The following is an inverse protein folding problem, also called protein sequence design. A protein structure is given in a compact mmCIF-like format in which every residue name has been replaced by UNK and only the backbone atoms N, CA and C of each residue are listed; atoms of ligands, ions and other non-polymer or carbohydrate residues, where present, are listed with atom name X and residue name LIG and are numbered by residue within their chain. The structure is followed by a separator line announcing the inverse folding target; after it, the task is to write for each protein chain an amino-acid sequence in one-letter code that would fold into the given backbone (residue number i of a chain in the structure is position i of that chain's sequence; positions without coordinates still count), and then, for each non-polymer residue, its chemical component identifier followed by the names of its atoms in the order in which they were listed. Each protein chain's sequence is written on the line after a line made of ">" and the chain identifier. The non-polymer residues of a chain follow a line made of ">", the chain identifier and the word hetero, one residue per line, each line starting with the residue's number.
data_IF_969505683768
#
_entry.id   IF_969505683768
#
_cell.length_a   1.000
_cell.length_b   1.000
_cell.length_c   1.000
_cell.angle_alpha   90.00
_cell.angle_beta   90.00
_cell.angle_gamma   90.00
#
_symmetry.space_group_name_H-M   'P 1'
#
loop_
_entity.id
_entity.type
_entity.pdbx_description
1 polymer ?
#
# COMPACT_ATOMS: atom_id res chain seq x y z
N UNK A 1 -14.92 -41.51 15.53
CA UNK A 1 -14.26 -40.32 15.86
C UNK A 1 -15.06 -38.87 14.82
N UNK A 2 -15.64 -38.51 15.29
CA UNK A 2 -16.68 -37.12 14.89
C UNK A 2 -15.56 -35.96 14.56
N UNK A 3 -15.55 -35.63 13.01
CA UNK A 3 -15.08 -34.75 12.45
C UNK A 3 -15.46 -33.04 13.08
N UNK A 4 -14.80 -32.68 14.42
CA UNK A 4 -15.26 -31.12 15.09
C UNK A 4 -15.39 -30.52 13.69
N UNK A 5 -17.17 -29.94 13.56
CA UNK A 5 -17.00 -28.81 12.19
C UNK A 5 -16.39 -27.57 13.03
N UNK A 6 -15.12 -26.94 12.82
CA UNK A 6 -15.10 -25.96 12.89
C UNK A 6 -16.00 -24.70 12.36
N UNK A 7 -17.05 -24.27 13.49
CA UNK A 7 -17.80 -23.32 13.66
C UNK A 7 -17.71 -21.98 13.14
N UNK A 8 -17.13 -21.65 12.19
CA UNK A 8 -17.02 -20.34 11.04
C UNK A 8 -17.37 -19.40 12.49
N UNK A 9 -16.84 -18.78 12.52
CA UNK A 9 -17.29 -17.64 13.81
C UNK A 9 -18.21 -16.76 13.20
N UNK A 10 -19.00 -16.19 13.11
CA UNK A 10 -20.37 -15.59 11.78
C UNK A 10 -19.63 -13.88 11.80
N UNK A 11 -19.48 -13.72 10.85
CA UNK A 11 -18.84 -12.08 10.51
C UNK A 11 -19.55 -11.59 9.76
N UNK A 12 -19.71 -10.09 10.36
CA UNK A 12 -20.47 -8.85 10.03
C UNK A 12 -20.17 -8.83 8.25
N UNK A 13 -21.05 -8.60 7.65
CA UNK A 13 -20.69 -8.36 5.92
C UNK A 13 -21.99 -7.51 5.75
N UNK A 14 -21.73 -6.90 4.38
CA UNK A 14 -22.35 -5.91 3.78
C UNK A 14 -21.98 -5.80 2.28
N UNK A 15 -23.30 -5.43 1.21
CA UNK A 15 -22.91 -5.59 -0.29
C UNK A 15 -23.31 -4.36 -0.71
N UNK A 16 -22.65 -3.78 -1.81
CA UNK A 16 -22.54 -2.73 -1.95
C UNK A 16 -24.05 -2.85 -3.18
N UNK A 17 -24.09 -3.75 -3.74
CA UNK A 17 -25.00 -3.90 -4.97
C UNK A 17 -25.88 -5.41 -4.42
N UNK A 18 -26.79 -5.90 -5.30
CA UNK A 18 -27.65 -6.60 -5.23
C UNK A 18 -26.99 -7.93 -5.60
N UNK A 19 -26.58 -7.73 -6.83
CA UNK A 19 -25.85 -8.86 -7.28
C UNK A 19 -24.44 -9.88 -6.11
N UNK A 20 -24.43 -8.32 -5.34
CA UNK A 20 -23.09 -8.96 -4.50
C UNK A 20 -23.17 -9.54 -3.13
N UNK A 21 -24.75 -9.78 -2.58
CA UNK A 21 -24.68 -10.25 -1.38
C UNK A 21 -24.93 -11.59 -1.35
N UNK A 22 -24.70 -12.51 -2.33
CA UNK A 22 -24.49 -13.82 -1.89
C UNK A 22 -22.88 -14.14 -1.45
N UNK A 23 -21.72 -13.43 -2.46
CA UNK A 23 -20.52 -13.15 -2.33
C UNK A 23 -20.18 -12.43 -0.81
N UNK A 24 -20.78 -11.56 -0.77
CA UNK A 24 -20.99 -10.89 0.88
C UNK A 24 -20.96 -11.41 1.68
N UNK A 25 -22.36 -12.06 1.51
CA UNK A 25 -22.47 -13.18 2.49
C UNK A 25 -21.25 -14.70 2.91
N UNK A 26 -20.70 -14.98 1.83
CA UNK A 26 -19.93 -16.37 1.66
C UNK A 26 -18.61 -15.95 1.93
N UNK A 27 -17.86 -14.39 1.93
CA UNK A 27 -16.70 -13.71 2.12
C UNK A 27 -16.21 -14.15 1.48
N UNK A 28 -15.99 -14.69 0.32
CA UNK A 28 -15.34 -15.00 -0.87
C UNK A 28 -15.59 -15.35 -2.18
N UNK A 29 -14.93 -14.91 -3.22
CA UNK A 29 -15.43 -14.85 -4.75
C UNK A 29 -15.47 -16.57 -5.02
N UNK A 30 -16.79 -16.28 -5.97
CA UNK A 30 -17.28 -17.44 -6.22
C UNK A 30 -16.22 -18.04 -7.65
N UNK A 31 -15.75 -16.69 -8.42
CA UNK A 31 -14.92 -16.98 -9.31
C UNK A 31 -13.00 -17.69 -9.24
N UNK A 32 -12.35 -17.86 -9.81
CA UNK A 32 -11.15 -18.32 -9.74
C UNK A 32 -10.43 -17.35 -10.81
N UNK A 33 -9.16 -16.78 -10.35
CA UNK A 33 -8.12 -15.98 -11.52
C UNK A 33 -7.13 -16.67 -11.90
N UNK A 34 -6.85 -17.75 -12.03
CA UNK A 34 -5.98 -18.92 -12.13
C UNK A 34 -5.81 -18.88 -13.72
N UNK A 35 -6.91 -19.14 -14.58
CA UNK A 35 -6.77 -18.84 -16.33
C UNK A 35 -6.37 -17.30 -16.85
N UNK A 36 -7.13 -16.48 -15.68
CA UNK A 36 -6.46 -14.86 -15.71
C UNK A 36 -5.41 -14.53 -16.17
N UNK A 37 -4.90 -14.78 -14.51
CA UNK A 37 -3.21 -14.68 -14.64
C UNK A 37 -2.56 -15.34 -15.44
N UNK A 38 -3.01 -17.02 -15.68
CA UNK A 38 -1.76 -17.27 -16.95
C UNK A 38 -2.05 -16.74 -17.99
N UNK A 39 -3.03 -16.35 -18.76
CA UNK A 39 -3.14 -15.48 -19.79
C UNK A 39 -2.20 -14.22 -20.08
N UNK A 40 -2.04 -13.59 -18.98
CA UNK A 40 -1.38 -12.39 -18.48
C UNK A 40 0.37 -12.09 -18.09
N UNK A 41 0.49 -13.69 -18.29
CA UNK A 41 2.04 -13.88 -17.33
C UNK A 41 2.08 -13.54 -16.27
N UNK A 42 0.98 -13.42 -15.26
CA UNK A 42 1.18 -13.12 -14.18
C UNK A 42 0.92 -14.60 -13.32
N UNK A 43 1.82 -13.96 -11.98
CA UNK A 43 2.14 -15.18 -10.83
C UNK A 43 0.79 -14.86 -9.87
N UNK A 44 0.14 -16.05 -10.10
CA UNK A 44 -1.15 -16.57 -9.12
C UNK A 44 -0.50 -16.86 -7.92
N UNK A 45 -1.19 -15.73 -6.84
CA UNK A 45 -0.69 -15.81 -5.35
C UNK A 45 -1.41 -16.19 -4.25
N UNK A 46 -2.59 -16.38 -4.88
CA UNK A 46 -4.17 -16.73 -4.43
C UNK A 46 -4.51 -15.80 -2.81
N UNK A 47 -4.58 -16.33 -2.09
CA UNK A 47 -4.98 -15.57 -0.52
C UNK A 47 -3.48 -14.80 -0.07
N UNK A 48 -2.48 -14.55 -0.11
CA UNK A 48 -1.36 -14.16 -0.28
C UNK A 48 -1.22 -12.35 -0.23
N UNK A 49 -1.06 -11.72 0.43
CA UNK A 49 -0.35 -10.03 0.15
C UNK A 49 0.74 -10.26 -0.16
N UNK A 50 1.24 -9.02 -1.07
CA UNK A 50 2.46 -8.91 -1.79
C UNK A 50 2.91 -8.06 -1.51
N UNK A 51 3.99 -8.13 -0.98
CA UNK A 51 5.36 -7.32 -0.05
C UNK A 51 5.09 -5.86 -0.84
N UNK A 52 5.29 -5.56 -2.49
CA UNK A 52 5.59 -4.73 -3.04
C UNK A 52 4.18 -3.81 -2.86
N UNK A 53 3.13 -3.92 -2.33
CA UNK A 53 1.39 -3.18 -2.47
C UNK A 53 0.88 -3.21 -1.46
N UNK A 54 1.90 -3.71 -0.29
CA UNK A 54 1.52 -3.74 1.38
C UNK A 54 0.13 -2.57 1.47
N UNK A 55 1.36 -1.28 1.52
CA UNK A 55 0.47 -0.35 2.00
C UNK A 55 -0.92 -0.07 1.18
N UNK A 56 -1.24 -0.46 0.47
CA UNK A 56 -2.87 -0.55 -0.67
C UNK A 56 -3.29 -1.89 -0.45
N UNK A 57 -2.87 -2.78 0.21
CA UNK A 57 -3.99 -4.01 0.42
C UNK A 57 -4.13 -4.39 1.71
N UNK A 58 -5.14 -5.14 1.85
CA UNK A 58 -5.85 -5.27 3.31
C UNK A 58 -4.42 -5.66 4.26
N UNK A 59 -4.60 -5.52 5.60
CA UNK A 59 -3.57 -5.77 6.62
C UNK A 59 -3.81 -7.04 6.93
N UNK A 60 -4.59 -8.15 6.59
CA UNK A 60 -4.62 -9.82 7.07
C UNK A 60 -5.16 -10.40 6.11
N UNK A 61 -4.75 -11.52 5.18
CA UNK A 61 -4.78 -12.07 4.04
C UNK A 61 -5.54 -13.06 4.23
N UNK A 62 -6.81 -13.13 5.24
CA UNK A 62 -7.96 -13.65 5.35
C UNK A 62 -9.16 -12.69 4.65
N UNK A 63 -8.67 -11.61 4.45
CA UNK A 63 -9.44 -10.66 3.17
C UNK A 63 -9.15 -10.30 1.77
N UNK A 64 -7.67 -11.01 1.42
CA UNK A 64 -7.64 -11.33 0.24
C UNK A 64 -7.75 -12.43 -0.70
N UNK A 65 -8.03 -12.30 -1.93
CA UNK A 65 -8.97 -13.86 -2.59
C UNK A 65 -8.10 -13.55 -3.91
N UNK A 66 -7.41 -14.78 -4.43
CA UNK A 66 -6.99 -14.61 -5.91
C UNK A 66 -6.36 -13.02 -6.58
N UNK A 67 -5.70 -13.03 -5.88
CA UNK A 67 -4.31 -12.31 -5.97
C UNK A 67 -3.37 -12.43 -7.40
N UNK A 68 -3.37 -12.39 -8.52
CA UNK A 68 -2.47 -11.71 -9.28
C UNK A 68 -1.36 -11.23 -9.36
N UNK A 69 -0.40 -11.13 -9.39
CA UNK A 69 1.15 -9.99 -8.87
C UNK A 69 1.88 -10.28 -10.17
N UNK A 70 2.36 -9.25 -10.60
CA UNK A 70 3.33 -9.25 -11.89
C UNK A 70 3.58 -7.58 -12.66
N UNK A 71 3.71 -7.85 -13.90
CA UNK A 71 3.84 -6.27 -14.80
C UNK A 71 2.53 -6.17 -15.20
N UNK A 72 2.11 -5.21 -14.75
CA UNK A 72 0.41 -5.02 -15.55
C UNK A 72 0.98 -3.85 -16.18
N UNK A 73 0.25 -3.94 -17.50
CA UNK A 73 0.92 -3.10 -18.66
C UNK A 73 2.63 -3.01 -19.31
N UNK A 74 2.53 -2.20 -19.85
CA UNK A 74 3.97 -2.12 -20.31
C UNK A 74 5.21 -1.66 -18.81
N UNK A 75 4.95 -1.18 -18.39
CA UNK A 75 5.81 -0.57 -16.79
C UNK A 75 5.73 -0.89 -14.98
N UNK A 76 4.51 -1.34 -15.28
CA UNK A 76 4.15 -1.05 -13.70
C UNK A 76 4.01 -2.50 -13.02
N UNK A 77 4.93 -2.73 -11.65
CA UNK A 77 4.62 -3.52 -10.96
C UNK A 77 3.23 -3.58 -10.35
N UNK A 78 2.57 -4.49 -9.95
CA UNK A 78 1.22 -4.35 -9.27
C UNK A 78 0.28 -5.55 -9.53
N UNK A 79 -0.31 -5.59 -8.58
CA UNK A 79 -1.54 -6.62 -8.31
C UNK A 79 -2.89 -6.89 -8.39
N UNK A 80 -4.07 -7.15 -9.47
CA UNK A 80 -5.03 -7.48 -9.52
C UNK A 80 -5.45 -8.56 -8.59
N UNK A 81 -6.27 -8.20 -7.44
CA UNK A 81 -7.39 -9.13 -6.45
C UNK A 81 -8.64 -9.09 -6.14
N UNK A 82 -9.07 -10.11 -5.36
CA UNK A 82 -10.52 -9.81 -4.61
C UNK A 82 -10.06 -9.29 -3.36
N UNK A 83 -10.69 -8.32 -2.57
CA UNK A 83 -10.60 -8.48 -1.50
C UNK A 83 -11.80 -7.97 -0.71
N UNK A 84 -11.78 -7.87 0.94
CA UNK A 84 -13.24 -7.51 1.57
C UNK A 84 -12.61 -6.24 2.40
N UNK A 85 -12.96 -5.64 1.72
CA UNK A 85 -13.11 -3.74 2.50
C UNK A 85 -13.51 -3.95 3.92
N UNK A 86 -12.87 -3.58 4.56
CA UNK A 86 -13.13 -2.86 6.43
C UNK A 86 -14.05 -2.18 6.41
N UNK A 87 -15.13 -1.98 6.89
CA UNK A 87 -16.22 -0.85 7.06
C UNK A 87 -16.25 -0.57 8.80
N UNK A 88 -15.98 0.04 9.48
CA UNK A 88 -15.81 0.22 10.57
C UNK A 88 -17.58 0.77 10.74
N UNK A 89 -18.44 0.10 12.07
CA UNK A 89 -19.48 1.29 12.28
C UNK A 89 -19.19 2.43 13.19
N UNK A 90 -19.99 3.05 12.69
CA UNK A 90 -20.39 4.44 13.55
C UNK A 90 -21.69 4.51 14.41
N UNK A 91 -21.11 5.27 15.88
CA UNK A 91 -22.54 4.92 16.58
C UNK A 91 -22.84 6.67 16.27
N UNK A 92 -24.23 7.13 16.61
CA UNK A 92 -24.46 7.88 16.60
C UNK A 92 -25.94 7.96 18.01
N UNK A 93 -25.76 9.25 18.41
CA UNK A 93 -27.22 9.68 19.60
C UNK A 93 -28.45 9.52 19.25
N UNK A 94 -28.38 9.91 17.56
CA UNK A 94 -30.05 10.04 17.48
C UNK A 94 -30.51 8.71 15.94
N UNK A 95 -29.54 7.65 15.93
CA UNK A 95 -29.93 7.42 14.45
C UNK A 95 -29.40 5.34 14.60
N UNK A 96 -28.92 5.19 15.56
CA UNK A 96 -29.02 4.03 16.38
C UNK A 96 -27.05 3.60 15.33
N UNK A 97 -27.00 2.25 15.30
CA UNK A 97 -26.09 1.87 14.44
C UNK A 97 -25.34 1.93 12.95
N UNK A 98 -24.71 2.16 12.32
CA UNK A 98 -24.82 2.18 11.04
C UNK A 98 -23.61 2.29 10.70
N UNK A 99 -23.05 1.08 9.25
CA UNK A 99 -22.12 1.66 9.00
C UNK A 99 -20.97 3.04 8.87
N UNK A 100 -19.81 3.72 9.26
CA UNK A 100 -19.27 4.38 8.99
C UNK A 100 -19.23 5.08 7.88
N UNK A 101 -19.22 4.18 6.32
CA UNK A 101 -19.35 4.90 5.41
C UNK A 101 -20.73 5.03 4.97
N UNK A 102 -21.04 6.14 3.90
CA UNK A 102 -22.37 6.63 3.96
C UNK A 102 -22.87 6.14 2.34
N UNK A 103 -23.76 6.37 2.04
CA UNK A 103 -24.82 5.87 0.69
C UNK A 103 -25.55 4.76 1.56
N UNK A 104 -26.71 4.18 0.50
CA UNK A 104 -27.02 2.84 0.78
C UNK A 104 -26.28 1.63 0.66
N UNK A 105 -26.52 0.47 1.12
CA UNK A 105 -26.05 -0.97 0.69
C UNK A 105 -26.97 -1.57 0.15
N UNK A 106 -27.02 -2.40 -0.54
CA UNK A 106 -27.92 -3.45 -1.11
C UNK A 106 -28.42 -4.64 0.41
N UNK A 107 -27.71 -4.76 1.31
CA UNK A 107 -27.85 -5.70 2.55
C UNK A 107 -26.42 -5.30 3.46
N UNK A 108 -26.92 -5.58 4.61
CA UNK A 108 -26.25 -5.25 5.70
C UNK A 108 -26.70 -6.74 6.72
N UNK A 109 -25.74 -7.23 6.95
CA UNK A 109 -25.56 -8.17 8.12
C UNK A 109 -24.76 -8.15 9.24
N UNK A 110 -25.33 -7.88 10.55
CA UNK A 110 -24.44 -7.67 11.85
C UNK A 110 -24.45 -9.13 12.36
N UNK A 111 -22.97 -9.60 12.96
CA UNK A 111 -22.82 -10.78 13.83
C UNK A 111 -23.92 -10.98 15.00
N UNK A 112 -24.72 -12.04 14.95
CA UNK A 112 -25.81 -11.87 15.84
C UNK A 112 -25.14 -11.92 17.50
N UNK A 113 -23.84 -11.45 17.88
CA UNK A 113 -23.27 -11.29 19.47
C UNK A 113 -23.21 -10.15 19.81
N UNK A 114 -23.28 -9.03 18.62
CA UNK A 114 -23.36 -7.62 19.15
C UNK A 114 -24.73 -7.53 19.47
N UNK A 115 -25.08 -8.01 20.96
CA UNK A 115 -25.62 -6.90 21.58
C UNK A 115 -25.97 -6.04 21.62
N UNK A 116 -27.29 -5.17 21.23
CA UNK A 116 -27.74 -3.56 21.50
C UNK A 116 -27.15 -3.16 22.52
N UNK A 117 -27.01 -3.92 23.60
CA UNK A 117 -26.17 -2.93 24.60
C UNK A 117 -24.87 -2.84 24.92
N UNK A 118 -24.11 -4.13 23.57
CA UNK A 118 -22.57 -3.78 23.81
C UNK A 118 -22.25 -2.99 23.10
N UNK A 119 -22.92 -1.55 22.19
CA UNK A 119 -22.84 -0.83 21.22
C UNK A 119 -23.47 0.69 22.31
N UNK A 120 -24.05 0.97 23.19
CA UNK A 120 -24.53 2.00 24.01
C UNK A 120 -23.43 2.83 23.84
N UNK A 121 -23.33 4.03 24.13
CA UNK A 121 -22.21 5.09 24.31
C UNK A 121 -21.64 5.28 25.56
N UNK A 122 -22.04 4.24 26.68
CA UNK A 122 -20.83 3.76 27.41
C UNK A 122 -20.71 2.68 27.90
N UNK A 123 -21.34 1.73 27.11
CA UNK A 123 -20.87 0.43 26.53
C UNK A 123 -19.35 -0.16 26.80
N UNK A 124 -18.37 1.02 26.62
CA UNK A 124 -17.29 0.46 26.37
C UNK A 124 -16.37 1.08 28.01
N UNK A 125 -16.78 0.94 29.02
CA UNK A 125 -16.59 1.18 30.46
C UNK A 125 -17.12 0.26 30.70
N UNK A 126 -17.65 -0.83 30.88
CA UNK A 126 -18.62 -1.90 30.96
C UNK A 126 -17.70 -3.04 30.26
N UNK A 127 -18.06 -3.12 28.96
CA UNK A 127 -16.89 -3.77 28.04
C UNK A 127 -15.47 -4.40 28.40
N UNK A 128 -14.94 -4.90 29.18
CA UNK A 128 -13.61 -5.51 28.89
C UNK A 128 -12.80 -5.68 28.30
N UNK A 129 -14.14 -6.02 26.90
CA UNK A 129 -12.90 -6.69 25.64
C UNK A 129 -12.22 -5.40 24.97
N UNK A 130 -10.98 -5.73 24.85
CA UNK A 130 -10.32 -4.79 23.95
C UNK A 130 -9.92 -6.19 22.99
N UNK A 131 -10.93 -6.32 22.03
CA UNK A 131 -10.61 -7.21 21.42
C UNK A 131 -9.11 -7.35 20.77
N UNK A 132 -8.61 -8.27 20.15
CA UNK A 132 -6.81 -8.45 20.51
C UNK A 132 -6.73 -7.43 18.34
N UNK A 133 -5.91 -7.12 18.17
CA UNK A 133 -6.04 -6.71 17.04
C UNK A 133 -5.66 -7.69 16.09
N UNK A 134 -7.04 -8.35 15.08
CA UNK A 134 -7.14 -9.52 14.34
C UNK A 134 -8.33 -9.37 13.03
N UNK A 135 -8.13 -10.23 12.62
CA UNK A 135 -9.06 -10.01 11.30
C UNK A 135 -10.48 -10.28 11.51
N UNK A 136 -11.32 -9.37 11.34
CA UNK A 136 -12.81 -9.31 11.45
C UNK A 136 -13.17 -9.19 12.61
N UNK A 137 -13.13 -7.65 12.98
CA UNK A 137 -13.11 -6.95 14.31
C UNK A 137 -14.77 -6.76 14.66
N UNK A 138 -15.21 -7.47 16.02
CA UNK A 138 -16.54 -7.22 15.75
C UNK A 138 -17.43 -6.04 15.75
N UNK A 139 -16.50 -4.60 15.49
CA UNK A 139 -17.19 -3.32 15.54
C UNK A 139 -16.80 -3.17 14.22
N UNK A 140 -16.47 -3.80 12.81
CA UNK A 140 -16.81 -3.83 11.05
C UNK A 140 -17.63 -4.77 10.67
N UNK A 141 -17.97 -4.46 9.31
CA UNK A 141 -18.87 -5.50 8.56
C UNK A 141 -17.60 -5.64 7.02
N UNK A 142 -17.27 -6.35 6.31
CA UNK A 142 -16.47 -7.29 5.48
C UNK A 142 -17.40 -6.45 3.65
N UNK A 143 -17.14 -6.12 3.02
CA UNK A 143 -17.56 -5.75 1.69
C UNK A 143 -16.77 -6.26 0.48
N UNK A 144 -17.24 -6.79 -0.60
CA UNK A 144 -17.06 -7.82 -2.03
C UNK A 144 -16.08 -6.37 -2.43
N UNK A 145 -15.32 -6.49 -2.67
CA UNK A 145 -14.28 -5.64 -3.77
C UNK A 145 -13.10 -6.13 -4.32
N UNK A 146 -13.21 -5.39 -5.78
CA UNK A 146 -12.04 -5.88 -6.47
C UNK A 146 -10.98 -4.51 -6.46
N UNK A 147 -9.57 -5.15 -6.51
CA UNK A 147 -8.33 -3.68 -6.30
C UNK A 147 -7.39 -4.47 -7.39
N UNK A 148 -6.91 -3.35 -8.13
CA UNK A 148 -6.12 -2.91 -9.08
C UNK A 148 -5.07 -2.04 -7.95
N UNK A 149 -3.84 -2.55 -7.57
CA UNK A 149 -2.68 -1.44 -6.69
C UNK A 149 -1.69 -1.77 -7.53
N UNK A 150 -0.94 -0.65 -7.53
CA UNK A 150 0.12 -0.48 -8.62
C UNK A 150 1.25 0.29 -7.75
N UNK A 151 2.85 -0.21 -7.86
CA UNK A 151 3.79 0.53 -7.55
C UNK A 151 3.86 1.49 -8.12
N UNK A 152 4.29 2.68 -7.58
CA UNK A 152 4.15 4.28 -8.03
C UNK A 152 5.25 4.77 -7.26
N UNK A 153 6.70 4.67 -7.44
CA UNK A 153 7.89 5.10 -6.73
C UNK A 153 7.66 6.70 -6.22
N UNK A 154 7.42 7.30 -7.55
CA UNK A 154 7.04 9.22 -7.23
C UNK A 154 6.04 9.39 -6.20
N UNK A 155 4.95 8.65 -5.70
CA UNK A 155 4.19 8.82 -4.81
C UNK A 155 4.94 8.48 -3.44
N UNK A 156 5.94 8.50 -3.19
CA UNK A 156 6.37 8.10 -1.99
C UNK A 156 6.33 9.46 -0.93
N UNK A 157 6.54 10.04 -1.45
CA UNK A 157 6.23 11.51 -0.60
C UNK A 157 4.71 12.04 -0.56
N UNK A 158 4.02 11.61 -1.10
CA UNK A 158 2.44 12.50 -0.84
C UNK A 158 1.83 11.53 0.59
N UNK A 159 1.34 12.64 1.14
CA UNK A 159 0.37 12.47 1.87
C UNK A 159 -0.47 11.15 1.11
N UNK A 160 -1.35 10.55 1.61
CA UNK A 160 -2.27 9.44 1.50
C UNK A 160 -3.52 10.36 1.33
N UNK A 161 -4.07 10.15 0.12
CA UNK A 161 -5.25 11.01 -0.14
C UNK A 161 -6.73 9.81 -1.13
N UNK A 162 -7.78 10.26 -0.83
CA UNK A 162 -8.89 9.30 -1.62
C UNK A 162 -9.63 10.28 -2.43
N UNK A 163 -9.79 10.04 -3.65
CA UNK A 163 -11.11 9.70 -4.41
C UNK A 163 -12.16 9.26 -4.85
N UNK A 164 -13.24 9.17 -3.99
CA UNK A 164 -14.46 8.10 -3.91
C UNK A 164 -15.61 8.72 -4.44
N UNK A 165 -16.79 7.62 -4.80
CA UNK A 165 -18.20 7.80 -4.53
C UNK A 165 -18.69 8.87 -3.46
N UNK A 166 -19.25 10.15 -4.19
CA UNK A 166 -19.42 11.08 -2.90
C UNK A 166 -20.51 10.97 -1.92
N UNK A 167 -21.84 9.40 -2.29
CA UNK A 167 -22.40 9.15 -1.19
C UNK A 167 -21.45 8.18 -0.46
N UNK A 168 -20.72 7.71 -0.39
CA UNK A 168 -19.57 6.67 0.25
C UNK A 168 -18.33 7.80 1.43
N UNK A 169 -18.54 8.71 1.27
CA UNK A 169 -17.75 10.03 2.11
C UNK A 169 -18.65 10.68 2.45
N UNK A 170 -18.76 11.28 4.19
CA UNK A 170 -19.83 11.98 4.20
C UNK A 170 -19.27 13.62 4.25
N UNK A 171 -20.47 14.19 3.93
CA UNK A 171 -20.19 15.85 3.36
C UNK A 171 -19.03 16.47 4.10
N UNK A 172 -18.76 16.40 5.09
CA UNK A 172 -17.50 16.68 6.12
C UNK A 172 -16.19 16.10 5.80
N UNK A 173 -16.22 14.93 4.94
CA UNK A 173 -14.84 14.84 4.79
C UNK A 173 -14.34 14.92 3.54
N UNK A 174 -14.75 16.04 2.90
CA UNK A 174 -13.98 16.94 1.43
C UNK A 174 -14.89 17.28 0.77
N UNK A 175 -14.54 18.57 -0.49
CA UNK A 175 -14.98 19.04 -1.43
C UNK A 175 -15.62 17.90 -2.87
N UNK A 176 -16.32 18.48 -3.18
CA UNK A 176 -17.08 17.53 -4.53
C UNK A 176 -16.11 17.43 -5.40
N UNK A 177 -16.41 17.13 -6.62
CA UNK A 177 -15.33 17.34 -7.54
C UNK A 177 -15.68 17.81 -9.25
N UNK A 178 -17.65 17.57 -9.09
CA UNK A 178 -17.82 18.19 -9.96
C UNK A 178 -16.93 19.20 -10.88
N UNK A 179 -16.67 20.64 -10.50
CA UNK A 179 -16.14 21.55 -10.90
C UNK A 179 -14.85 20.87 -11.97
N UNK A 180 -14.41 19.58 -11.65
CA UNK A 180 -13.23 18.89 -11.67
C UNK A 180 -13.84 17.71 -13.20
N UNK A 181 -14.97 17.74 -13.60
CA UNK A 181 -14.98 16.79 -13.78
C UNK A 181 -15.26 15.77 -13.63
N UNK A 182 -15.86 15.33 -12.75
CA UNK A 182 -15.61 14.37 -11.56
C UNK A 182 -17.13 14.29 -10.98
N UNK A 183 -18.11 14.30 -11.58
CA UNK A 183 -19.61 14.51 -10.99
C UNK A 183 -19.86 13.02 -10.36
N UNK A 184 -20.33 13.44 -8.82
CA UNK A 184 -20.54 12.27 -8.10
C UNK A 184 -19.39 11.88 -7.12
N UNK A 185 -18.31 12.58 -7.03
CA UNK A 185 -16.63 12.21 -6.54
C UNK A 185 -16.67 12.95 -5.26
N UNK A 186 -16.17 13.03 -4.61
CA UNK A 186 -15.19 13.75 -3.39
C UNK A 186 -13.94 13.23 -3.34
N UNK A 187 -13.04 14.04 -2.68
CA UNK A 187 -11.78 14.46 -2.34
C UNK A 187 -11.63 14.49 -0.51
N UNK A 188 -11.03 13.40 -0.16
CA UNK A 188 -10.06 13.16 1.42
C UNK A 188 -8.69 13.42 1.29
N UNK A 189 -8.36 13.88 2.40
CA UNK A 189 -6.74 14.63 2.15
C UNK A 189 -6.32 15.34 0.77
N UNK A 190 -7.19 16.49 0.99
CA UNK A 190 -6.75 17.59 0.07
C UNK A 190 -5.12 18.40 0.19
N UNK A 191 -4.44 18.39 1.88
CA UNK A 191 -3.76 18.57 2.17
C UNK A 191 -2.39 17.92 1.19
N UNK A 192 -2.76 17.00 0.44
CA UNK A 192 -1.58 15.54 -0.34
C UNK A 192 -1.29 16.81 -1.17
N UNK A 193 -1.62 17.22 -1.81
CA UNK A 193 -1.44 18.53 -2.93
C UNK A 193 -1.32 20.09 -2.51
N UNK A 194 -0.61 20.55 -3.10
CA UNK A 194 -0.96 22.23 -3.92
C UNK A 194 -1.94 22.26 -4.61
N UNK A 195 -2.65 23.33 -5.07
CA UNK A 195 -4.22 23.24 -5.72
C UNK A 195 -3.49 23.11 -7.09
N UNK A 196 -2.68 24.16 -7.23
CA UNK A 196 -2.10 23.81 -9.04
C UNK A 196 -2.08 22.40 -9.26
N UNK A 197 -1.53 21.50 -8.27
CA UNK A 197 -1.32 19.84 -8.72
C UNK A 197 -2.94 19.06 -8.91
N UNK A 198 -3.83 19.32 -7.87
CA UNK A 198 -5.25 18.71 -7.87
C UNK A 198 -5.17 19.20 -9.40
N UNK A 199 -5.78 20.42 -9.87
CA UNK A 199 -5.97 20.94 -11.06
C UNK A 199 -5.59 20.11 -12.33
N UNK A 200 -4.30 19.48 -12.02
CA UNK A 200 -3.40 19.11 -12.94
C UNK A 200 -4.02 17.12 -13.07
N UNK A 201 -4.16 17.26 -12.15
CA UNK A 201 -4.89 15.73 -11.61
C UNK A 201 -5.70 15.51 -11.79
N UNK A 202 -7.26 15.66 -11.53
CA UNK A 202 -8.44 15.62 -11.50
C UNK A 202 -9.07 15.84 -12.43
N UNK A 203 -8.73 16.58 -13.49
CA UNK A 203 -9.17 16.50 -14.99
C UNK A 203 -8.48 15.57 -15.72
N UNK A 204 -7.39 14.71 -16.18
CA UNK A 204 -6.54 13.38 -16.43
C UNK A 204 -7.26 12.11 -15.48
N UNK A 205 -7.87 12.63 -14.25
CA UNK A 205 -8.42 11.31 -13.12
C UNK A 205 -9.70 10.80 -13.83
N UNK A 206 -10.80 12.39 -14.47
CA UNK A 206 -11.95 12.52 -15.04
C UNK A 206 -12.45 10.72 -16.15
N UNK A 207 -11.35 11.13 -16.95
CA UNK A 207 -11.84 10.05 -17.73
C UNK A 207 -11.82 8.50 -17.45
N UNK A 208 -10.57 8.18 -16.90
CA UNK A 208 -10.73 6.65 -15.67
C UNK A 208 -11.66 6.61 -14.95
N UNK A 209 -11.95 7.61 -14.21
CA UNK A 209 -13.11 7.02 -12.75
C UNK A 209 -14.27 7.57 -13.69
N UNK A 210 -14.52 8.43 -14.21
CA UNK A 210 -15.83 8.69 -15.02
C UNK A 210 -16.24 7.35 -15.99
N UNK A 211 -15.34 6.64 -16.25
CA UNK A 211 -15.35 5.58 -17.49
C UNK A 211 -15.94 4.14 -16.43
N UNK A 212 -16.03 4.09 -15.14
CA UNK A 212 -16.29 3.06 -13.98
C UNK A 212 -17.58 2.99 -13.51
N UNK A 213 -18.19 2.56 -13.90
CA UNK A 213 -19.86 2.90 -13.25
C UNK A 213 -19.91 1.26 -12.36
N UNK A 214 -20.36 2.01 -11.06
CA UNK A 214 -20.85 1.03 -10.02
C UNK A 214 -21.12 1.51 -9.21
N UNK A 215 -22.07 0.85 -7.83
CA UNK A 215 -21.96 1.67 -6.57
C UNK A 215 -21.46 1.52 -5.79
N UNK A 216 -19.77 1.18 -6.19
CA UNK A 216 -18.75 1.29 -5.29
C UNK A 216 -17.15 1.56 -6.11
N UNK A 217 -16.91 3.12 -6.27
CA UNK A 217 -15.30 3.48 -6.83
C UNK A 217 -14.53 4.50 -5.84
N UNK A 218 -13.14 3.59 -5.92
CA UNK A 218 -12.43 4.64 -4.94
C UNK A 218 -10.70 4.15 -5.50
N UNK A 219 -9.99 5.21 -5.60
CA UNK A 219 -9.48 5.94 -6.15
C UNK A 219 -8.59 6.37 -4.79
N UNK A 220 -6.85 5.77 -4.60
CA UNK A 220 -6.28 6.27 -3.74
C UNK A 220 -4.96 6.39 -4.04
N UNK A 221 -3.82 7.18 -3.77
CA UNK A 221 -2.42 7.35 -3.67
C UNK A 221 -2.00 7.50 -2.93
N UNK A 222 -0.55 7.57 -2.39
CA UNK A 222 0.17 7.80 -1.87
C UNK A 222 1.32 6.74 -1.07
N UNK A 223 2.59 6.91 -0.45
CA UNK A 223 3.28 6.53 -0.01
C UNK A 223 3.79 5.00 -0.92
N UNK A 224 4.27 5.43 -1.77
CA UNK A 224 4.85 4.89 -3.37
C UNK A 224 3.73 3.75 -4.28
N UNK A 225 2.08 3.92 -3.97
CA UNK A 225 1.47 3.22 -4.49
C UNK A 225 -0.05 4.48 -4.95
N UNK A 226 -0.87 3.51 -6.05
CA UNK A 226 -1.83 3.87 -6.75
C UNK A 226 -3.06 2.78 -6.16
N UNK A 227 -4.15 2.62 -5.73
CA UNK A 227 -5.03 1.72 -5.64
C UNK A 227 -5.78 2.59 -6.21
N UNK A 228 -6.75 1.24 -7.39
CA UNK A 228 -8.30 1.70 -7.30
C UNK A 228 -8.93 0.04 -7.62
N UNK A 229 -9.93 0.91 -6.62
CA UNK A 229 -11.24 -0.20 -6.08
C UNK A 229 -12.57 -0.13 -6.86
N UNK A 230 -13.73 -1.30 -7.25
CA UNK A 230 -14.55 -1.43 -7.70
C UNK A 230 -15.15 -1.95 -6.85
N UNK A 231 -17.18 -1.98 -6.38
CA UNK A 231 -17.52 -3.29 -5.72
C UNK A 231 -17.76 -4.16 -6.43
N UNK A 232 -17.63 -5.05 -5.56
CA UNK A 232 -17.99 -7.21 -6.13
C UNK A 232 -16.37 -7.21 -6.32
N UNK A 233 -16.90 -9.04 -6.39
CA UNK A 233 -15.78 -9.72 -6.76
C UNK A 233 -15.79 -9.77 -8.61
N UNK A 234 -14.80 -8.85 -9.24
CA UNK A 234 -14.80 -8.97 -10.97
C UNK A 234 -14.54 -10.21 -11.29
N UNK A 235 -15.21 -11.26 -11.96
CA UNK A 235 -14.80 -12.45 -12.89
C UNK A 235 -14.28 -11.95 -14.36
N UNK A 236 -14.96 -11.44 -15.01
CA UNK A 236 -15.04 -11.05 -16.52
C UNK A 236 -13.92 -10.67 -16.68
N UNK A 237 -12.93 -11.11 -17.48
CA UNK A 237 -11.16 -10.86 -17.75
C UNK A 237 -11.38 -9.67 -18.49
N UNK A 238 -12.14 -9.16 -19.22
CA UNK A 238 -11.95 -8.03 -19.95
C UNK A 238 -12.77 -6.93 -19.25
N UNK A 239 -13.57 -6.78 -18.26
CA UNK A 239 -13.50 -5.98 -17.42
C UNK A 239 -12.28 -5.85 -16.59
N UNK A 240 -11.49 -7.18 -16.05
CA UNK A 240 -10.36 -6.41 -15.28
C UNK A 240 -9.05 -6.31 -15.94
N UNK A 241 -9.41 -6.20 -17.58
CA UNK A 241 -8.33 -5.65 -18.29
C UNK A 241 -8.66 -3.90 -18.59
N UNK A 242 -10.08 -3.79 -18.46
CA UNK A 242 -10.37 -2.23 -18.45
C UNK A 242 -10.35 -1.55 -17.26
N UNK A 243 -10.56 -2.18 -15.87
CA UNK A 243 -9.70 -1.45 -14.65
C UNK A 243 -8.48 -1.60 -14.37
N UNK A 244 -7.13 -2.58 -14.77
CA UNK A 244 -5.73 -2.35 -14.84
C UNK A 244 -5.87 -1.43 -15.68
N UNK A 245 -6.13 -0.82 -17.45
CA UNK A 245 -5.65 0.06 -17.89
C UNK A 245 -6.28 0.99 -17.22
N UNK A 246 -7.44 1.69 -16.58
CA UNK A 246 -7.68 3.05 -16.11
C UNK A 246 -6.65 3.03 -14.51
N UNK A 247 -6.26 2.07 -14.27
CA UNK A 247 -5.17 2.48 -12.98
C UNK A 247 -4.02 2.93 -13.51
N UNK A 248 -3.69 2.21 -14.13
CA UNK A 248 -2.49 2.26 -15.31
C UNK A 248 -2.23 4.35 -15.61
N UNK A 249 -3.75 4.74 -16.00
CA UNK A 249 -4.04 6.10 -16.50
C UNK A 249 -3.72 7.11 -14.95
N UNK A 250 -4.29 6.56 -14.29
CA UNK A 250 -4.00 7.09 -12.98
C UNK A 250 -2.71 6.89 -11.98
N UNK A 251 -2.05 6.03 -12.38
CA UNK A 251 -0.59 5.89 -12.20
C UNK A 251 0.39 6.88 -12.73
N UNK A 252 -0.08 6.76 -14.13
CA UNK A 252 1.04 7.79 -14.85
C UNK A 252 0.39 9.29 -14.46
N UNK A 253 -0.76 9.39 -14.31
CA UNK A 253 -1.50 10.88 -13.78
C UNK A 253 -0.71 11.37 -12.76
N UNK A 254 -0.50 10.47 -11.57
CA UNK A 254 0.03 10.84 -10.36
C UNK A 254 1.19 11.14 -10.27
N UNK A 255 1.75 9.86 -10.70
CA UNK A 255 3.60 10.13 -11.46
C UNK A 255 3.94 11.32 -11.78
N UNK A 256 3.50 11.75 -13.47
CA UNK A 256 3.75 13.20 -13.76
C UNK A 256 3.54 14.30 -13.26
N UNK A 257 2.31 14.59 -11.67
CA UNK A 257 2.56 15.42 -11.52
C UNK A 257 3.07 15.59 -10.28
N UNK A 258 3.85 14.66 -9.57
CA UNK A 258 4.60 14.30 -8.48
C UNK A 258 6.29 14.52 -8.69
N UNK A 259 6.29 14.08 -10.14
CA UNK A 259 7.92 14.09 -10.29
C UNK A 259 8.42 15.23 -10.13
N UNK A 260 9.63 15.29 -8.86
CA UNK A 260 10.34 16.16 -8.93
C UNK A 260 10.76 16.31 -10.26
N UNK A 261 11.13 18.12 -10.17
CA UNK A 261 12.13 18.51 -11.06
C UNK A 261 13.17 17.39 -11.35
N UNK A 262 14.09 16.88 -12.00
CA UNK A 262 15.57 16.12 -12.29
C UNK A 262 17.05 16.96 -10.99
N UNK A 263 17.04 16.97 -10.21
CA UNK A 263 18.24 17.24 -9.01
C UNK A 263 19.42 16.93 -9.57
N UNK A 264 20.13 18.33 -10.37
CA UNK A 264 21.63 18.40 -11.37
C UNK A 264 22.24 17.95 -10.54
N UNK A 265 22.92 17.50 -9.40
CA UNK A 265 23.98 16.59 -8.89
C UNK A 265 23.61 15.11 -7.45
N UNK A 266 22.75 14.25 -9.01
CA UNK A 266 22.52 12.95 -7.95
C UNK A 266 23.13 12.00 -8.17
N UNK A 267 24.66 12.16 -8.14
CA UNK A 267 25.45 11.13 -7.95
C UNK A 267 25.54 10.41 -6.68
N UNK A 268 25.45 8.70 -6.54
CA UNK A 268 25.14 7.92 -5.76
C UNK A 268 26.07 7.99 -4.40
N UNK A 269 27.60 8.36 -4.81
CA UNK A 269 28.26 8.79 -3.72
C UNK A 269 28.22 9.93 -2.87
N UNK A 270 27.43 10.82 -3.38
CA UNK A 270 27.18 12.50 -2.91
C UNK A 270 26.36 12.53 -1.53
N UNK A 271 26.22 13.18 -0.41
CA UNK A 271 25.70 13.04 0.81
C UNK A 271 24.34 13.62 0.30
N UNK A 272 23.56 13.02 1.06
CA UNK A 272 21.83 13.45 0.98
C UNK A 272 22.10 14.38 2.14
N UNK A 273 21.31 15.68 1.93
CA UNK A 273 20.91 16.41 3.38
C UNK A 273 20.27 15.38 4.52
N UNK A 274 21.33 16.05 5.51
CA UNK A 274 20.77 15.34 7.21
C UNK A 274 19.73 15.74 7.46
N UNK A 275 18.97 14.40 8.15
CA UNK A 275 17.33 14.43 8.70
C UNK A 275 17.38 15.42 9.04
N UNK A 276 15.72 15.91 9.21
CA UNK A 276 15.49 17.43 9.70
C UNK A 276 15.43 16.75 11.62
N UNK A 277 15.55 17.73 12.61
CA UNK A 277 15.48 17.85 13.52
C UNK A 277 14.13 17.06 13.87
N UNK A 278 14.15 16.25 15.12
CA UNK A 278 12.67 15.38 15.16
C UNK A 278 12.51 16.67 16.32
N UNK A 279 10.87 17.54 16.14
CA UNK A 279 10.70 17.86 17.75
C UNK A 279 9.59 17.07 18.27
N UNK A 280 10.30 17.20 19.59
CA UNK A 280 9.73 16.40 20.72
C UNK A 280 8.77 16.42 20.95
N UNK A 281 7.81 15.38 20.12
CA UNK A 281 6.85 15.32 21.09
C UNK A 281 6.28 14.28 21.69
N UNK A 282 5.61 14.54 22.98
CA UNK A 282 5.20 14.25 24.30
C UNK A 282 4.84 12.56 23.91
N UNK A 283 4.54 12.31 22.69
CA UNK A 283 4.21 10.80 22.41
C UNK A 283 4.78 10.07 21.72
N UNK A 284 6.31 10.53 20.98
CA UNK A 284 6.78 10.40 19.79
C UNK A 284 7.61 9.16 20.12
N UNK A 285 7.61 8.29 19.07
CA UNK A 285 7.91 7.05 19.09
C UNK A 285 9.65 7.24 18.80
N UNK A 286 10.51 6.83 19.15
CA UNK A 286 12.17 6.77 19.74
C UNK A 286 12.95 6.65 18.25
N UNK A 287 12.45 6.27 17.60
CA UNK A 287 12.58 6.56 15.96
C UNK A 287 13.96 6.75 15.31
N UNK A 288 13.44 7.83 15.84
CA UNK A 288 15.14 9.48 15.64
C UNK A 288 16.14 9.17 16.20
N UNK A 289 16.04 9.12 17.53
CA UNK A 289 17.19 8.29 18.50
C UNK A 289 17.88 6.88 18.37
N UNK A 290 16.54 6.09 17.98
CA UNK A 290 17.08 4.56 17.19
C UNK A 290 18.14 4.55 16.22
N UNK A 291 18.02 5.77 15.05
CA UNK A 291 18.68 5.68 14.03
C UNK A 291 19.94 6.43 14.26
N UNK A 292 19.84 7.57 15.51
CA UNK A 292 21.20 8.24 15.57
C UNK A 292 21.92 7.17 16.41
N UNK A 293 21.87 6.46 17.54
CA UNK A 293 22.51 5.46 18.13
C UNK A 293 22.91 4.42 17.58
N UNK A 294 22.31 4.04 15.92
CA UNK A 294 22.60 3.26 15.12
C UNK A 294 23.61 3.85 13.95
N UNK A 295 23.46 5.16 13.90
CA UNK A 295 24.57 6.07 13.36
C UNK A 295 25.70 6.02 13.74
N UNK A 296 25.53 6.68 15.45
CA UNK A 296 27.27 6.44 16.02
C UNK A 296 27.57 5.06 15.99
N UNK A 297 26.70 3.84 16.40
CA UNK A 297 27.67 2.21 16.76
C UNK A 297 28.19 1.42 15.25
N UNK A 298 27.83 2.04 14.22
CA UNK A 298 28.18 1.73 13.11
C UNK A 298 29.11 2.30 12.21
N UNK A 299 29.39 3.52 12.59
CA UNK A 299 30.35 4.62 12.03
C UNK A 299 28.96 5.25 10.87
N UNK A 300 28.00 5.89 10.64
CA UNK A 300 27.42 5.86 9.23
C UNK A 300 27.02 7.17 9.89
N UNK A 301 26.20 7.69 8.65
CA UNK A 301 25.69 9.21 8.93
C UNK A 301 24.20 8.99 8.36
N UNK A 302 23.24 9.61 9.40
CA UNK A 302 21.87 10.08 9.24
C UNK A 302 22.01 10.85 7.87
N UNK A 303 20.51 10.51 6.81
CA UNK A 303 20.31 11.28 6.12
C UNK A 303 18.63 11.66 6.20
N UNK A 304 18.47 12.67 5.17
CA UNK A 304 16.61 13.13 5.15
C UNK A 304 16.16 11.86 4.26
N UNK A 305 15.30 11.15 4.53
CA UNK A 305 14.26 10.34 4.12
C UNK A 305 13.85 10.35 2.93
N UNK A 306 13.27 11.81 2.82
CA UNK A 306 12.42 12.64 1.87
C UNK A 306 13.72 13.09 0.77
N UNK A 307 14.68 13.65 0.92
CA UNK A 307 15.80 13.86 0.28
C UNK A 307 16.57 12.49 -0.70
N UNK A 308 16.07 11.27 0.08
CA UNK A 308 16.23 10.03 -0.77
C UNK A 308 15.36 9.73 -2.01
N UNK A 309 14.31 10.19 -1.51
CA UNK A 309 13.39 9.96 -2.76
C UNK A 309 13.10 11.05 -3.92
N UNK A 310 13.62 12.17 -3.40
CA UNK A 310 14.14 13.73 -4.52
C UNK A 310 15.19 13.04 -5.39
N UNK A 311 16.11 11.99 -4.52
CA UNK A 311 17.38 11.99 -5.30
C UNK A 311 17.16 11.10 -6.41
N UNK A 312 15.90 10.07 -6.14
CA UNK A 312 16.05 8.42 -6.71
C UNK A 312 14.18 8.63 -6.50
N UNK A 313 13.62 9.37 -7.58
CA UNK A 313 12.12 9.25 -7.75
C UNK A 313 11.55 8.18 -8.05
N UNK A 314 12.38 6.87 -8.88
CA UNK A 314 12.20 5.49 -9.07
C UNK A 314 12.63 4.65 -8.43
N UNK A 315 12.43 5.05 -7.35
CA UNK A 315 13.59 4.04 -6.20
C UNK A 315 12.29 2.74 -6.42
N UNK A 316 12.97 1.90 -6.59
CA UNK A 316 11.91 0.60 -6.99
C UNK A 316 11.68 -0.35 -5.30
N UNK A 317 12.21 0.49 -4.36
CA UNK A 317 12.23 -0.39 -2.96
C UNK A 317 10.55 0.28 -2.72
N UNK A 318 9.81 -0.36 -1.86
CA UNK A 318 8.32 -0.45 -1.86
C UNK A 318 8.27 0.60 -0.45
N UNK A 319 7.12 1.21 -0.82
CA UNK A 319 6.54 2.13 0.52
C UNK A 319 7.55 3.76 0.48
N UNK A 320 7.25 4.29 1.84
CA UNK A 320 8.13 5.80 2.20
C UNK A 320 9.26 5.08 2.98
N UNK A 321 10.37 5.76 2.71
CA UNK A 321 11.28 5.72 4.11
C UNK A 321 11.10 6.50 5.24
N UNK A 322 11.39 6.01 5.90
CA UNK A 322 11.45 6.42 7.22
C UNK A 322 12.30 6.48 8.18
N UNK A 323 13.57 6.31 7.49
CA UNK A 323 15.19 6.30 7.79
C UNK A 323 16.23 5.98 6.93
N UNK A 324 17.32 7.03 7.08
CA UNK A 324 18.22 6.75 6.03
C UNK A 324 19.62 6.92 6.56
N UNK A 325 20.82 5.66 6.23
CA UNK A 325 22.38 5.63 7.23
C UNK A 325 22.86 5.44 6.02
N UNK A 326 24.05 6.37 5.80
CA UNK A 326 24.79 5.82 4.65
C UNK A 326 25.96 5.79 4.99
N UNK A 327 26.67 5.75 4.64
CA UNK A 327 28.62 5.35 4.75
C UNK A 327 29.01 4.17 4.29
N UNK A 328 30.31 3.38 4.72
CA UNK A 328 30.90 2.16 4.76
C UNK A 328 30.30 1.31 5.13
N UNK A 329 29.05 0.11 4.43
CA UNK A 329 28.24 -0.51 5.23
C UNK A 329 28.84 -1.11 5.82
N UNK A 330 28.48 -2.42 6.93
CA UNK A 330 28.84 -3.87 6.97
C UNK A 330 28.95 -4.46 6.26
N UNK A 331 30.04 -5.21 5.66
CA UNK A 331 30.80 -5.54 4.60
C UNK A 331 31.62 -4.86 4.00
N UNK A 332 32.26 -3.90 4.00
CA UNK A 332 32.83 -3.11 3.12
C UNK A 332 32.67 -2.25 2.38
N UNK A 333 31.12 -1.93 1.49
CA UNK A 333 30.70 -1.39 0.46
C UNK A 333 30.22 -0.16 0.94
N UNK A 334 30.16 1.08 0.08
CA UNK A 334 29.65 2.06 0.52
C UNK A 334 28.30 2.14 -0.24
N UNK A 335 27.04 2.44 0.82
CA UNK A 335 26.03 2.42 0.49
C UNK A 335 25.27 3.32 1.14
N UNK A 336 23.72 3.05 0.64
CA UNK A 336 22.81 3.12 1.95
C UNK A 336 21.71 2.09 2.26
N UNK A 337 21.92 2.46 3.77
CA UNK A 337 20.57 1.31 4.46
C UNK A 337 19.26 2.59 4.65
N UNK A 338 18.14 2.10 4.42
CA UNK A 338 16.90 2.48 4.29
C UNK A 338 16.22 2.14 4.65
N UNK A 339 14.79 1.98 5.80
CA UNK A 339 14.23 1.56 6.16
C UNK A 339 12.46 1.92 6.03
N UNK A 340 11.54 0.83 4.99
CA UNK A 340 10.66 1.74 4.28
C UNK A 340 9.00 1.16 5.03
N UNK A 341 8.22 2.47 5.56
CA UNK A 341 6.87 2.07 5.98
C UNK A 341 6.21 2.18 4.89
N UNK A 342 4.74 1.17 5.11
CA UNK A 342 3.89 0.61 3.97
C UNK A 342 2.64 1.15 4.53
N UNK A 343 2.69 1.67 5.60
CA UNK A 343 1.31 2.93 6.30
C UNK A 343 1.43 3.09 7.70
N UNK A 344 1.18 4.66 7.64
CA UNK A 344 0.78 5.32 9.39
C UNK A 344 1.60 4.39 10.01
N UNK A 345 1.89 4.63 11.17
CA UNK A 345 1.42 3.56 12.65
C UNK A 345 1.65 2.41 12.25
N UNK A 346 2.35 1.78 11.26
CA UNK A 346 2.94 0.49 11.19
C UNK A 346 3.97 0.38 11.68
N UNK A 347 4.74 -0.42 13.13
CA UNK A 347 5.71 -0.57 12.95
C UNK A 347 6.72 -1.37 12.43
N UNK A 348 6.07 -1.90 11.64
CA UNK A 348 6.91 -3.42 10.64
C UNK A 348 7.61 -2.28 9.64
N UNK A 349 8.48 -2.53 8.97
CA UNK A 349 9.68 -2.09 8.11
C UNK A 349 9.89 -2.83 7.45
N UNK A 350 10.39 -2.01 5.95
CA UNK A 350 11.02 -3.14 5.02
C UNK A 350 12.48 -2.42 5.18
N UNK A 351 13.14 -3.35 5.26
CA UNK A 351 14.88 -2.71 5.45
C UNK A 351 15.18 -3.08 3.82
N UNK A 352 16.08 -2.12 3.25
CA UNK A 352 16.83 -2.21 2.07
C UNK A 352 18.16 -1.60 1.95
N UNK A 353 19.12 -1.71 1.76
CA UNK A 353 20.66 -1.41 0.96
C UNK A 353 20.40 -1.53 -0.56
N UNK A 354 21.02 -0.05 -0.58
CA UNK A 354 21.10 0.65 -1.37
C UNK A 354 22.83 0.48 -2.06
N UNK A 355 22.98 0.54 -3.30
CA UNK A 355 24.27 0.63 -3.97
C UNK A 355 24.48 1.23 -4.96
N UNK A 356 25.63 1.96 -5.44
CA UNK A 356 25.94 1.99 -6.78
C UNK A 356 26.42 0.85 -7.27
N UNK A 357 25.70 1.01 -8.61
CA UNK A 357 25.82 0.12 -9.69
C UNK A 357 26.46 -0.04 -10.53
N UNK A 358 27.26 -1.36 -10.77
CA UNK A 358 28.64 -1.45 -11.62
C UNK A 358 28.22 -0.46 -13.09
N UNK A 359 29.19 -0.06 -14.09
CA UNK A 359 28.70 0.19 -15.13
C UNK A 359 28.67 -1.16 -16.01
N UNK A 360 27.87 -0.71 -16.74
CA UNK A 360 28.13 -2.12 -17.86
C UNK A 360 27.27 -3.73 -16.94
N UNK A 361 26.95 -3.10 -15.95
CA UNK A 361 25.96 -4.09 -14.94
C UNK A 361 24.67 -4.95 -15.85
N UNK A 362 24.79 -6.16 -15.99
CA UNK A 362 23.32 -6.67 -16.43
C UNK A 362 22.42 -5.90 -16.35
N UNK A 363 21.08 -5.91 -17.41
CA UNK A 363 19.62 -5.23 -16.90
C UNK A 363 19.13 -6.21 -16.30
N UNK A 364 18.04 -5.52 -15.08
CA UNK A 364 17.39 -6.43 -14.28
C UNK A 364 15.98 -6.02 -14.91
N UNK A 365 14.98 -7.25 -15.01
CA UNK A 365 13.41 -7.19 -15.20
C UNK A 365 13.03 -6.11 -14.45
N UNK A 366 11.85 -4.99 -15.03
CA UNK A 366 11.16 -4.37 -13.87
C UNK A 366 10.87 -4.79 -12.89
N UNK A 367 10.61 -4.16 -12.14
CA UNK A 367 10.57 -4.66 -10.35
C UNK A 367 11.90 -5.46 -9.98
N UNK A 368 12.47 -5.91 -10.42
CA UNK A 368 14.13 -6.87 -10.12
C UNK A 368 13.65 -7.92 -9.84
N UNK A 369 14.65 -9.34 -9.62
CA UNK A 369 14.42 -10.43 -9.14
C UNK A 369 14.77 -11.16 -7.62
N UNK A 370 14.55 -12.51 -7.24
CA UNK A 370 14.57 -12.52 -6.13
C UNK A 370 15.77 -13.39 -6.21
N UNK A 371 16.29 -13.26 -5.36
CA UNK A 371 18.27 -13.90 -5.15
C UNK A 371 17.83 -14.88 -3.77
N UNK A 372 17.25 -16.19 -3.98
CA UNK A 372 16.74 -16.92 -3.39
C UNK A 372 17.87 -17.63 -1.97
N UNK A 373 19.48 -17.17 -2.65
CA UNK A 373 20.44 -17.31 -1.81
C UNK A 373 20.59 -16.53 -0.60
N UNK A 374 20.05 -15.30 -0.66
CA UNK A 374 19.95 -14.20 0.29
C UNK A 374 18.70 -13.83 0.69
N UNK A 375 17.70 -14.93 0.06
CA UNK A 375 16.43 -14.19 0.40
C UNK A 375 16.06 -13.09 0.26
N UNK A 376 16.59 -11.78 -0.55
CA UNK A 376 16.57 -10.86 -0.74
C UNK A 376 15.85 -10.25 -2.11
N UNK A 377 15.40 -9.45 -2.35
CA UNK A 377 14.85 -8.88 -3.90
C UNK A 377 15.48 -7.83 -4.16
N UNK A 378 16.44 -8.03 -5.98
CA UNK A 378 17.26 -7.08 -6.05
C UNK A 378 16.50 -6.19 -7.51
N UNK A 379 16.70 -5.08 -7.64
CA UNK A 379 16.33 -4.30 -8.53
C UNK A 379 17.12 -3.38 -8.82
N UNK A 380 17.61 -2.62 -10.19
CA UNK A 380 18.45 -1.49 -10.65
C UNK A 380 17.10 -0.39 -11.39
N UNK A 381 17.97 0.59 -11.20
CA UNK A 381 17.14 1.66 -11.73
C UNK A 381 18.56 2.83 -11.99
N UNK A 382 18.78 3.13 -12.84
CA UNK A 382 20.11 3.96 -13.41
C UNK A 382 21.27 3.42 -12.91
N UNK A 383 21.94 4.66 -12.47
CA UNK A 383 23.03 4.05 -11.67
C UNK A 383 22.83 3.50 -10.09
N UNK A 384 21.97 3.09 -9.57
CA UNK A 384 21.44 2.64 -8.52
C UNK A 384 21.10 0.88 -8.43
N UNK A 385 21.28 0.90 -7.39
CA UNK A 385 20.96 -1.10 -7.16
C UNK A 385 20.65 -1.35 -5.57
N UNK A 386 19.26 -1.33 -5.63
CA UNK A 386 18.42 -1.65 -3.95
C UNK A 386 18.12 -2.66 -4.11
N UNK A 387 18.72 -3.86 -2.98
CA UNK A 387 18.41 -5.07 -2.54
C UNK A 387 17.49 -4.71 -1.17
N UNK A 388 16.31 -5.69 -0.91
CA UNK A 388 15.38 -5.58 0.32
C UNK A 388 14.62 -7.08 0.34
N UNK A 389 14.44 -7.20 1.59
CA UNK A 389 13.97 -8.27 2.18
C UNK A 389 12.98 -8.87 1.70
N UNK A 390 12.40 -10.06 1.61
CA UNK A 390 11.16 -10.72 0.91
C UNK A 390 10.20 -10.51 1.86
N UNK A 391 10.83 -10.16 3.14
CA UNK A 391 9.56 -10.15 4.14
C UNK A 391 9.79 -8.72 5.22
N UNK A 392 8.85 -8.24 5.40
CA UNK A 392 8.89 -7.38 7.01
C UNK A 392 9.05 -7.35 7.75
N UNK A 393 10.59 -6.54 8.46
CA UNK A 393 10.90 -6.77 9.72
C UNK A 393 9.72 -6.10 11.08
N UNK A 394 10.05 -6.44 12.13
CA UNK A 394 8.91 -6.03 13.37
C UNK A 394 9.30 -4.74 13.75
N UNK A 395 10.00 -3.78 13.11
CA UNK A 395 10.68 -2.29 13.42
C UNK A 395 12.26 -2.24 14.08
N UNK A 396 12.25 -3.63 14.17
CA UNK A 396 14.27 -3.64 14.14
C UNK A 396 14.81 -3.69 12.90
N UNK A 397 16.16 -2.57 13.59
CA UNK A 397 17.06 -2.06 12.49
C UNK A 397 18.02 -3.38 12.73
N UNK A 398 17.64 -4.24 11.34
CA UNK A 398 18.38 -5.02 10.80
C UNK A 398 20.29 -4.70 9.84
N UNK A 399 20.37 -3.65 10.66
CA UNK A 399 21.78 -3.36 9.88
C UNK A 399 22.56 -4.03 9.42
N UNK A 400 23.13 -4.96 10.01
CA UNK A 400 24.93 -5.52 9.78
C UNK A 400 23.78 -7.07 8.29
N UNK A 401 23.07 -7.49 9.07
CA UNK A 401 21.81 -8.65 7.81
C UNK A 401 21.63 -8.19 6.93
N UNK A 402 21.31 -6.70 6.72
CA UNK A 402 20.72 -6.19 5.18
C UNK A 402 21.44 -6.32 4.60
N UNK A 403 23.15 -5.40 5.05
CA UNK A 403 23.87 -4.90 4.06
C UNK A 403 24.66 -5.93 3.71
N UNK A 404 25.39 -6.91 4.25
CA UNK A 404 25.55 -8.23 3.98
C UNK A 404 25.04 -8.92 2.87
N UNK A 405 23.39 -9.18 3.68
CA UNK A 405 23.04 -9.99 2.21
C UNK A 405 22.77 -9.27 1.15
N UNK A 406 22.43 -7.84 1.14
CA UNK A 406 22.29 -7.34 0.07
C UNK A 406 23.37 -7.28 -1.05
N UNK A 407 24.67 -7.02 -0.30
CA UNK A 407 25.87 -6.80 -1.17
C UNK A 407 26.23 -7.99 -1.73
N UNK A 408 25.72 -9.33 -1.02
CA UNK A 408 26.12 -10.46 -1.31
C UNK A 408 25.29 -10.77 -2.76
N UNK A 409 23.90 -10.22 -2.65
CA UNK A 409 22.71 -10.76 -3.67
C UNK A 409 22.87 -10.04 -4.41
N UNK A 410 23.41 -8.49 -4.95
CA UNK A 410 23.67 -7.47 -5.68
C UNK A 410 25.00 -8.41 -6.47
N UNK A 411 25.93 -8.71 -5.94
CA UNK A 411 27.30 -9.52 -6.18
C UNK A 411 27.29 -10.39 -7.51
N UNK A 412 25.99 -11.51 -6.46
CA UNK A 412 25.89 -12.23 -7.25
C UNK A 412 25.09 -12.56 -8.48
N UNK A 413 23.92 -11.15 -8.95
CA UNK A 413 23.55 -10.57 -10.05
C UNK A 413 24.32 -10.17 -10.98
N UNK A 414 25.89 -9.57 -10.35
CA UNK A 414 26.81 -8.84 -11.19
C UNK A 414 26.44 -7.41 -11.10
N UNK A 415 25.65 -7.10 -10.12
CA UNK A 415 25.55 -5.33 -10.38
C UNK A 415 26.76 -4.64 -9.55
N UNK A 416 27.29 -5.39 -8.55
CA UNK A 416 28.57 -4.37 -8.12
C UNK A 416 29.85 -4.99 -8.52
N UNK A 417 30.64 -4.34 -8.09
CA UNK A 417 32.64 -4.55 -8.73
C UNK A 417 32.44 -5.91 -7.25
N UNK A 418 33.47 -6.96 -7.94
CA UNK A 418 33.50 -7.99 -7.10
C UNK A 418 34.55 -8.23 -5.62
#
# INVERSE_FOLDING_TARGET
>A
MGRRRTRTTPVSWAAFAAQDVDEARAGRPSADLRAYAAERDLHFGGDRRQLRVLGGVPRWNEYIHNCCAGRLGDRRQGVVQHELLEIGFATSEHSGHRLAMGGDFAKVKLRGDLRLADLLPLAHLFSGVRDAPGPFPADTATVPVTAVVLHVPQAALLSRFTVRSADRLRNADGPPLDPHGLAGYRLRGRDAFEPAAWERLLPRAAGALGALAGPYVSFEAGTALVALRVGGFVADPGRLDALVAHALTLADAVADVVAPPPHPDTRFHLPLPPAPAEEPMQDADRWGATLDDAAAQWGLRREDPDALHRAYPALPVPGRSRGVLAGELPGGARGRLTFHQHRRGDLSLLAAALFERRPGAPELPPGGVNDDGSGMRVAAVGDLVACWSQTMDDGQLAVTATAERGRRAAASLGQLAG
#
